data_IF_438480226579
#
_entry.id   IF_438480226579
#
_cell.length_a   1.000
_cell.length_b   1.000
_cell.length_c   1.000
_cell.angle_alpha   90.00
_cell.angle_beta   90.00
_cell.angle_gamma   90.00
#
_symmetry.space_group_name_H-M   'P 1'
#
loop_
_entity.id
_entity.type
_entity.pdbx_description
1 polymer ?
#
# COMPACT_ATOMS: atom_id res chain seq x y z
N UNK A 1 -17.79 -8.41 3.17
CA UNK A 1 -17.56 -9.31 1.76
C UNK A 1 -16.26 -10.29 1.97
N UNK A 2 -16.79 -11.77 1.51
CA UNK A 2 -15.30 -12.25 1.62
C UNK A 2 -15.25 -12.49 -0.10
N UNK A 3 -14.11 -12.02 -0.32
CA UNK A 3 -13.28 -11.86 -1.99
C UNK A 3 -13.50 -13.40 -1.83
N UNK A 4 -13.11 -13.12 -3.48
CA UNK A 4 -13.25 -14.78 -4.40
C UNK A 4 -11.25 -15.35 -3.53
N UNK A 5 -11.74 -16.25 -3.18
CA UNK A 5 -10.05 -16.88 -3.17
C UNK A 5 -9.80 -17.30 -3.76
N UNK A 6 -8.54 -17.02 -4.84
CA UNK A 6 -8.29 -17.78 -6.17
C UNK A 6 -7.28 -18.54 -5.36
N UNK A 7 -7.30 -20.27 -5.73
CA UNK A 7 -6.34 -20.85 -5.77
C UNK A 7 -4.96 -21.20 -6.11
N UNK A 8 -4.12 -20.70 -4.25
CA UNK A 8 -2.37 -20.45 -4.28
C UNK A 8 -2.34 -19.05 -4.69
N UNK A 9 -3.27 -18.32 -3.82
CA UNK A 9 -2.61 -16.47 -3.57
C UNK A 9 -1.82 -17.11 -2.38
N UNK A 10 -0.69 -16.08 -2.57
CA UNK A 10 -0.39 -15.73 -1.44
C UNK A 10 -0.66 -14.35 -0.99
N UNK A 11 -0.98 -14.19 0.59
CA UNK A 11 -1.19 -13.02 1.34
C UNK A 11 0.66 -12.61 2.49
N UNK A 12 0.60 -11.49 2.25
CA UNK A 12 1.73 -11.22 2.51
C UNK A 12 1.69 -9.98 3.66
N UNK A 13 1.77 -10.38 5.21
CA UNK A 13 1.03 -8.83 5.67
C UNK A 13 2.63 -7.92 5.99
N UNK A 14 2.32 -6.73 5.60
CA UNK A 14 3.71 -5.41 5.64
C UNK A 14 2.94 -4.30 6.38
N UNK A 15 3.66 -4.17 7.12
CA UNK A 15 3.59 -2.44 7.86
C UNK A 15 3.39 -1.49 6.85
N UNK A 16 2.56 -0.55 6.55
CA UNK A 16 3.38 0.72 5.67
C UNK A 16 3.73 1.93 6.21
N UNK A 17 4.97 2.56 5.64
CA UNK A 17 5.32 3.82 5.85
C UNK A 17 4.88 4.76 5.37
N UNK A 18 4.11 5.53 5.52
CA UNK A 18 3.87 7.20 4.65
C UNK A 18 4.61 7.95 5.10
N UNK A 19 5.09 8.90 4.04
CA UNK A 19 5.38 10.15 4.19
C UNK A 19 4.44 11.27 3.80
N UNK A 20 3.88 12.70 5.04
CA UNK A 20 3.44 13.58 4.58
C UNK A 20 4.28 14.52 4.02
N UNK A 21 4.10 15.14 3.19
CA UNK A 21 5.07 16.26 2.21
C UNK A 21 3.82 17.41 2.34
N UNK A 22 4.35 18.66 2.42
CA UNK A 22 3.61 20.13 1.97
C UNK A 22 2.76 19.65 0.34
N UNK A 23 1.39 20.16 0.13
CA UNK A 23 1.37 19.98 -1.40
C UNK A 23 1.93 21.12 -2.49
N UNK A 24 2.26 20.93 -3.14
CA UNK A 24 2.39 21.70 -4.38
C UNK A 24 1.58 21.92 -5.13
N UNK A 25 0.26 21.93 -4.93
CA UNK A 25 -0.39 22.64 -5.67
C UNK A 25 -1.74 23.34 -4.99
N UNK A 26 -2.62 23.73 -5.36
CA UNK A 26 -4.19 24.60 -4.54
C UNK A 26 -4.70 23.09 -4.69
N UNK A 27 -4.98 22.16 -4.70
CA UNK A 27 -5.85 21.31 -4.68
C UNK A 27 -6.06 20.73 -3.48
N UNK A 28 -4.73 20.45 -2.93
CA UNK A 28 -4.28 19.45 -1.71
C UNK A 28 -3.36 20.31 -0.66
N UNK A 29 -3.70 20.67 0.04
CA UNK A 29 -2.81 20.97 1.27
C UNK A 29 -1.55 20.12 1.66
N UNK A 30 -1.87 18.74 1.66
CA UNK A 30 -0.71 17.50 2.16
C UNK A 30 -0.27 16.69 1.06
N UNK A 31 0.50 16.28 0.41
CA UNK A 31 1.01 15.15 -0.12
C UNK A 31 0.93 14.01 0.47
N UNK A 32 0.59 12.84 -0.01
CA UNK A 32 1.28 11.49 0.98
C UNK A 32 1.86 10.57 -0.06
N UNK A 33 2.47 9.95 0.02
CA UNK A 33 3.44 8.78 -0.33
C UNK A 33 3.97 7.23 0.56
N UNK A 34 3.21 6.47 -0.14
CA UNK A 34 4.02 5.03 0.58
C UNK A 34 5.27 4.94 0.05
N UNK A 35 6.13 5.28 1.13
CA UNK A 35 7.41 4.90 1.11
C UNK A 35 8.39 3.90 1.60
N UNK A 36 8.05 2.89 2.25
CA UNK A 36 8.47 1.97 2.46
C UNK A 36 7.30 0.88 3.20
N UNK A 37 8.00 -0.11 3.08
CA UNK A 37 6.81 -1.55 3.53
C UNK A 37 8.02 -2.24 4.68
N UNK A 38 7.19 -2.32 5.56
CA UNK A 38 8.31 -3.34 6.92
C UNK A 38 7.52 -4.52 6.89
N UNK A 39 8.79 -5.94 7.46
CA UNK A 39 8.15 -7.40 6.89
C UNK A 39 7.55 -7.47 8.86
N UNK A 40 8.49 -6.89 9.44
CA UNK A 40 8.39 -7.04 10.88
C UNK A 40 8.64 -5.40 11.47
N UNK A 41 7.25 -4.76 12.44
CA UNK A 41 7.78 -3.59 12.48
C UNK A 41 6.95 -3.77 13.99
N UNK A 42 7.62 -2.79 14.86
CA UNK A 42 7.28 -2.63 16.11
C UNK A 42 5.74 -2.53 16.22
N UNK A 43 4.92 -3.06 17.12
CA UNK A 43 3.33 -3.22 17.60
C UNK A 43 3.14 -1.55 18.19
N UNK A 44 2.96 -0.71 17.52
CA UNK A 44 2.56 0.55 17.42
C UNK A 44 1.01 0.80 16.52
N UNK A 45 0.34 1.72 17.67
CA UNK A 45 -0.93 2.34 16.60
C UNK A 45 -1.12 2.64 15.79
N UNK A 46 -1.42 2.41 14.54
CA UNK A 46 -1.74 3.03 13.41
C UNK A 46 -1.18 4.53 13.45
N UNK A 47 -0.91 4.96 12.28
CA UNK A 47 -0.46 6.48 11.96
C UNK A 47 0.69 7.13 13.36
N UNK A 48 1.53 6.31 13.74
CA UNK A 48 2.10 6.90 14.78
C UNK A 48 3.16 7.64 13.68
N UNK A 49 3.60 8.79 14.29
CA UNK A 49 4.68 9.62 14.20
C UNK A 49 5.94 9.02 14.36
N UNK A 50 7.21 8.66 13.18
CA UNK A 50 8.20 8.25 13.62
C UNK A 50 9.18 8.91 13.45
N UNK A 51 9.65 10.31 12.59
CA UNK A 51 10.05 11.13 11.85
C UNK A 51 9.47 12.48 11.64
N UNK A 52 9.76 13.85 12.13
CA UNK A 52 9.45 14.80 11.30
C UNK A 52 10.90 15.85 11.31
N UNK A 53 10.79 15.97 9.92
CA UNK A 53 12.11 17.14 9.30
C UNK A 53 11.88 17.82 8.23
N UNK A 54 12.38 18.61 8.26
CA UNK A 54 12.41 19.50 7.12
C UNK A 54 10.39 19.59 6.11
N UNK A 55 9.86 19.89 7.54
CA UNK A 55 8.06 20.17 6.89
C UNK A 55 7.71 18.50 6.03
N UNK A 56 8.71 17.71 6.43
CA UNK A 56 8.11 16.35 6.19
C UNK A 56 7.88 15.62 7.71
N UNK A 57 6.86 14.72 7.77
CA UNK A 57 6.28 13.70 8.91
C UNK A 57 6.09 12.41 8.07
N UNK A 58 6.88 11.42 8.66
CA UNK A 58 7.00 9.79 8.42
C UNK A 58 6.22 9.58 9.62
N UNK A 59 5.30 8.28 9.31
CA UNK A 59 4.53 7.78 9.84
C UNK A 59 4.77 6.16 10.04
N UNK A 60 4.37 5.53 11.03
CA UNK A 60 4.16 4.52 10.63
C UNK A 60 2.36 4.05 9.82
N UNK A 61 1.97 4.32 9.05
CA UNK A 61 0.32 4.12 8.70
C UNK A 61 -0.09 2.55 9.45
N UNK A 62 0.44 1.82 9.63
CA UNK A 62 0.33 0.17 10.11
C UNK A 62 0.17 -0.88 9.32
N UNK A 63 -0.71 -1.46 9.43
CA UNK A 63 -0.43 -3.14 8.76
C UNK A 63 -1.61 -3.50 7.69
N UNK A 64 -1.20 -3.84 6.55
CA UNK A 64 -1.57 -4.14 5.35
C UNK A 64 -1.62 -5.16 4.92
N UNK A 65 -2.67 -6.04 3.78
CA UNK A 65 -2.01 -7.72 3.15
C UNK A 65 -1.28 -6.88 1.67
N UNK A 66 -0.97 -7.53 1.11
CA UNK A 66 -0.39 -7.75 0.16
C UNK A 66 -0.96 -8.85 -0.69
N UNK A 67 -1.72 -8.95 -1.56
CA UNK A 67 -2.04 -10.18 -2.32
C UNK A 67 -1.67 -10.30 -3.66
N UNK A 68 -1.19 -11.62 -3.87
CA UNK A 68 -0.76 -11.64 -4.87
C UNK A 68 -1.72 -13.19 -5.80
N UNK A 69 -2.57 -12.78 -6.91
CA UNK A 69 -2.93 -13.77 -7.46
C UNK A 69 -2.70 -14.28 -8.74
N UNK A 70 -1.80 -15.89 -8.75
CA UNK A 70 -1.34 -16.18 -9.65
C UNK A 70 -2.37 -16.43 -10.88
N UNK A 71 -3.15 -16.59 -11.05
CA UNK A 71 -4.07 -16.10 -12.57
C UNK A 71 -4.60 -15.08 -13.27
N UNK A 72 -4.39 -13.80 -11.74
CA UNK A 72 -4.82 -12.29 -12.73
C UNK A 72 -3.97 -12.21 -13.74
N UNK A 73 -2.61 -12.29 -14.21
CA UNK A 73 -1.78 -12.12 -14.86
C UNK A 73 -2.21 -12.54 -16.66
N UNK A 74 -2.39 -14.22 -16.27
CA UNK A 74 -2.73 -14.99 -17.35
C UNK A 74 -4.47 -14.38 -17.79
N UNK A 75 -5.35 -13.81 -17.06
CA UNK A 75 -6.16 -13.81 -16.96
C UNK A 75 -6.42 -12.63 -18.00
N UNK A 76 -5.84 -11.54 -17.22
CA UNK A 76 -6.17 -10.29 -17.90
C UNK A 76 -5.07 -10.10 -18.97
N UNK A 77 -4.32 -10.98 -19.37
CA UNK A 77 -3.81 -10.93 -20.98
C UNK A 77 -4.84 -11.66 -22.07
N UNK A 78 -5.18 -12.69 -21.82
CA UNK A 78 -6.77 -13.39 -22.44
C UNK A 78 -7.30 -12.26 -22.78
N UNK A 79 -7.93 -11.76 -21.72
CA UNK A 79 -8.97 -10.59 -21.26
C UNK A 79 -8.60 -9.59 -22.56
N UNK A 80 -7.39 -9.10 -22.82
CA UNK A 80 -7.10 -7.99 -23.48
C UNK A 80 -6.93 -8.75 -25.21
N UNK A 81 -6.52 -9.38 -25.06
CA UNK A 81 -6.36 -10.06 -26.55
C UNK A 81 -7.57 -10.54 -27.17
N UNK A 82 -9.12 -11.08 -26.17
CA UNK A 82 -9.94 -11.13 -26.28
C UNK A 82 -10.74 -10.02 -27.93
N UNK A 83 -11.14 -10.60 -28.57
CA UNK A 83 -11.73 -9.47 -30.04
C UNK A 83 -13.25 -9.55 -29.36
N UNK A 84 -13.93 -8.54 -29.38
CA UNK A 84 -15.34 -8.37 -28.68
C UNK A 84 -15.97 -9.29 -28.87
#
# INVERSE_FOLDING_TARGET
MTGLEVPNSVRIPVAVLVERRPGATPWAEWSWRAVEVLEDAPDLPPWTVLREEAGHTLFLAGWTEVALHPTDTANYRENLQADP
#
